data_IF_876888323632
#
_entry.id   IF_876888323632
#
_cell.length_a   1.000
_cell.length_b   1.000
_cell.length_c   1.000
_cell.angle_alpha   90.00
_cell.angle_beta   90.00
_cell.angle_gamma   90.00
#
_symmetry.space_group_name_H-M   'P 1'
#
loop_
_entity.id
_entity.type
_entity.pdbx_description
1 polymer ?
#
# COMPACT_ATOMS: atom_id res chain seq x y z
N UNK A 1 4.82 -70.22 13.07
CA UNK A 1 5.46 -68.89 13.59
C UNK A 1 5.60 -68.15 12.40
N UNK A 2 4.27 -67.18 12.78
CA UNK A 2 4.41 -66.05 11.62
C UNK A 2 4.94 -64.64 11.95
N UNK A 3 5.59 -64.44 10.78
CA UNK A 3 6.30 -63.50 10.95
C UNK A 3 5.72 -62.38 10.70
N UNK A 4 5.63 -61.07 11.52
CA UNK A 4 5.09 -60.22 11.34
C UNK A 4 5.77 -58.74 10.56
N UNK A 5 5.38 -58.35 9.51
CA UNK A 5 6.00 -57.33 8.59
C UNK A 5 6.61 -56.03 9.59
N UNK A 6 7.63 -56.00 9.48
CA UNK A 6 8.33 -54.12 9.96
C UNK A 6 7.02 -53.43 9.34
N UNK A 7 6.60 -52.16 10.38
CA UNK A 7 5.89 -50.97 10.18
C UNK A 7 7.12 -49.61 9.73
N UNK A 8 7.38 -49.53 8.36
CA UNK A 8 8.10 -48.74 8.33
C UNK A 8 7.58 -47.37 8.07
N UNK A 9 8.27 -46.83 9.52
CA UNK A 9 8.24 -45.78 9.50
C UNK A 9 8.42 -44.63 8.74
N UNK A 10 7.19 -44.14 8.00
CA UNK A 10 7.32 -42.78 7.52
C UNK A 10 8.17 -41.61 7.86
N UNK A 11 9.33 -41.22 7.68
CA UNK A 11 9.54 -40.23 8.77
C UNK A 11 9.34 -38.78 7.49
N UNK A 12 8.11 -38.56 7.75
CA UNK A 12 7.71 -36.97 6.96
C UNK A 12 8.58 -35.80 8.04
N UNK A 13 9.48 -35.56 6.76
CA UNK A 13 10.61 -34.68 6.85
C UNK A 13 9.92 -33.28 6.90
N UNK A 14 10.18 -32.75 8.08
CA UNK A 14 9.27 -31.75 8.90
C UNK A 14 9.96 -30.35 7.32
N UNK A 15 9.21 -30.11 6.21
CA UNK A 15 9.82 -29.25 5.51
C UNK A 15 10.40 -27.82 6.82
N UNK A 16 11.20 -27.44 6.51
CA UNK A 16 11.74 -25.88 7.14
C UNK A 16 10.47 -24.85 6.93
N UNK A 17 10.46 -24.23 8.13
CA UNK A 17 9.13 -23.25 8.24
C UNK A 17 9.79 -22.08 7.28
N UNK A 18 8.89 -21.98 6.20
CA UNK A 18 9.57 -20.82 5.35
C UNK A 18 9.20 -19.24 6.03
N UNK A 19 10.02 -18.15 6.34
CA UNK A 19 9.97 -17.62 6.64
C UNK A 19 8.86 -16.49 5.77
N UNK A 20 7.91 -16.18 6.73
CA UNK A 20 6.99 -15.02 5.75
C UNK A 20 7.82 -14.00 4.91
N UNK A 21 8.24 -13.44 5.04
CA UNK A 21 9.27 -12.46 4.04
C UNK A 21 10.30 -13.31 2.55
N UNK A 22 10.42 -14.57 2.90
CA UNK A 22 10.96 -15.61 2.04
C UNK A 22 10.03 -16.17 1.12
N UNK A 23 8.36 -15.94 1.61
CA UNK A 23 7.58 -17.07 0.90
C UNK A 23 7.20 -15.90 0.17
N UNK A 24 7.19 -14.53 0.59
CA UNK A 24 6.71 -13.47 -0.14
C UNK A 24 7.75 -13.28 -1.57
N UNK A 25 9.11 -13.57 -0.96
CA UNK A 25 9.99 -13.37 -2.26
C UNK A 25 10.12 -13.63 -3.57
N UNK A 26 9.84 -15.24 -2.83
CA UNK A 26 9.34 -16.52 -3.64
C UNK A 26 8.27 -16.10 -5.06
N UNK A 27 6.98 -15.75 -4.10
CA UNK A 27 5.69 -15.57 -5.09
C UNK A 27 6.11 -14.43 -5.88
N UNK A 28 6.74 -13.34 -5.72
CA UNK A 28 7.02 -12.46 -6.40
C UNK A 28 7.89 -12.77 -7.20
N UNK A 29 8.80 -13.45 -7.52
CA UNK A 29 9.18 -14.24 -8.66
C UNK A 29 8.66 -15.24 -9.43
N UNK A 30 7.98 -15.78 -8.78
CA UNK A 30 6.92 -16.68 -9.45
C UNK A 30 5.74 -15.83 -10.36
N UNK A 31 5.00 -15.10 -9.90
CA UNK A 31 4.25 -14.02 -10.00
C UNK A 31 4.66 -12.84 -10.88
N UNK A 32 5.09 -12.75 -11.78
CA UNK A 32 5.59 -11.67 -12.58
C UNK A 32 4.88 -10.58 -12.81
N UNK A 33 4.89 -9.26 -12.20
CA UNK A 33 3.87 -8.12 -12.82
C UNK A 33 2.62 -8.21 -11.72
N UNK A 34 2.74 -9.17 -10.90
CA UNK A 34 2.01 -8.75 -9.76
C UNK A 34 2.76 -8.35 -8.83
N UNK A 35 1.89 -7.68 -7.82
CA UNK A 35 2.22 -6.58 -6.47
C UNK A 35 2.29 -7.94 -5.19
N UNK A 36 2.94 -8.22 -4.46
CA UNK A 36 3.34 -9.18 -3.04
C UNK A 36 3.53 -8.04 -2.59
N UNK A 37 2.51 -8.13 -1.00
CA UNK A 37 3.13 -7.20 -0.22
C UNK A 37 2.61 -8.45 1.62
N UNK A 38 2.69 -7.78 2.42
CA UNK A 38 2.39 -8.15 3.41
C UNK A 38 2.21 -7.89 4.34
N UNK A 39 0.88 -8.30 5.01
CA UNK A 39 0.01 -7.61 5.66
C UNK A 39 -0.65 -8.14 6.93
N UNK A 40 0.07 -7.78 8.43
CA UNK A 40 -0.79 -8.02 9.39
C UNK A 40 -0.55 -9.70 9.17
N UNK A 41 1.14 -9.96 9.00
CA UNK A 41 1.67 -11.10 8.92
C UNK A 41 0.60 -12.21 7.95
N UNK A 42 -0.04 -11.29 6.71
CA UNK A 42 -0.62 -12.27 5.39
C UNK A 42 -0.25 -11.76 4.16
N UNK A 43 -0.06 -12.94 3.80
CA UNK A 43 0.71 -12.62 2.02
C UNK A 43 -0.31 -12.46 1.20
N UNK A 44 -0.09 -11.12 0.36
CA UNK A 44 -1.23 -10.96 -0.79
C UNK A 44 -0.35 -10.43 -2.01
N UNK A 45 -1.06 -11.15 -2.83
CA UNK A 45 -0.66 -10.59 -4.08
C UNK A 45 -2.18 -10.16 -5.12
N UNK A 46 -1.09 -9.03 -5.46
CA UNK A 46 -2.44 -8.08 -6.22
C UNK A 46 -2.32 -8.27 -7.66
N UNK A 47 -3.05 -8.70 -9.12
CA UNK A 47 -2.79 -8.42 -10.08
C UNK A 47 -3.07 -7.02 -10.40
N UNK A 48 -2.19 -6.90 -12.08
CA UNK A 48 -1.77 -5.52 -12.64
C UNK A 48 -3.26 -5.00 -12.32
N UNK A 49 -2.84 -3.55 -12.41
CA UNK A 49 -4.23 -2.97 -12.39
C UNK A 49 -4.68 -2.61 -13.99
N UNK A 50 -5.96 -2.11 -14.01
CA UNK A 50 -6.72 -2.15 -15.33
C UNK A 50 -6.47 -0.38 -15.76
N UNK A 51 -6.89 0.15 -17.06
CA UNK A 51 -6.46 1.13 -17.51
C UNK A 51 -6.86 2.85 -16.39
N UNK A 52 -8.07 2.55 -16.04
CA UNK A 52 -8.45 3.87 -15.62
C UNK A 52 -7.56 4.40 -14.04
N UNK A 53 -7.29 2.72 -13.39
CA UNK A 53 -6.31 2.69 -12.19
C UNK A 53 -5.08 3.44 -13.02
N UNK A 54 -4.47 2.99 -14.23
CA UNK A 54 -3.42 3.76 -14.39
C UNK A 54 -3.60 5.44 -15.50
N UNK A 55 -4.54 5.28 -15.55
CA UNK A 55 -4.85 7.02 -15.94
C UNK A 55 -4.75 7.69 -14.44
N UNK A 56 -6.09 7.37 -13.80
CA UNK A 56 -5.80 7.98 -11.93
C UNK A 56 -4.20 8.45 -11.86
N UNK A 57 -3.56 7.39 -11.19
CA UNK A 57 -2.25 8.21 -11.02
C UNK A 57 -1.47 8.75 -12.04
N UNK A 58 -1.89 8.36 -13.19
CA UNK A 58 -0.91 8.96 -14.29
C UNK A 58 -1.44 10.87 -13.94
N UNK A 59 -2.55 11.06 -13.90
CA UNK A 59 -3.35 12.02 -13.59
C UNK A 59 -2.75 13.03 -12.20
N UNK A 60 -2.61 11.69 -11.17
CA UNK A 60 -1.82 12.20 -9.60
C UNK A 60 -0.34 12.71 -9.85
N UNK A 61 0.13 11.98 -10.90
CA UNK A 61 2.05 12.49 -11.35
C UNK A 61 2.04 13.48 -11.69
N UNK A 62 1.32 14.41 -13.24
CA UNK A 62 1.41 15.42 -13.17
C UNK A 62 0.70 16.20 -12.17
N UNK A 63 -0.26 16.58 -11.59
CA UNK A 63 -0.57 17.55 -10.87
C UNK A 63 0.12 17.67 -9.65
N UNK A 64 0.79 16.39 -9.13
CA UNK A 64 1.33 16.68 -7.31
C UNK A 64 3.21 16.68 -7.90
N UNK A 65 3.60 16.09 -9.23
CA UNK A 65 4.81 15.75 -9.43
C UNK A 65 5.76 16.94 -9.15
N UNK A 66 5.06 18.21 -10.22
CA UNK A 66 5.97 19.55 -9.78
C UNK A 66 5.70 20.40 -8.79
N UNK A 67 4.60 20.48 -8.10
CA UNK A 67 4.22 20.86 -6.81
C UNK A 67 5.25 20.16 -5.85
N UNK A 68 4.98 19.05 -5.45
CA UNK A 68 5.91 18.19 -4.41
C UNK A 68 7.65 18.60 -4.98
N UNK A 69 8.12 18.65 -6.10
CA UNK A 69 9.36 18.41 -5.86
C UNK A 69 10.17 20.13 -5.66
N UNK A 70 8.97 21.23 -5.92
CA UNK A 70 9.29 23.00 -4.90
C UNK A 70 9.35 22.52 -3.65
N UNK A 71 8.46 21.58 -2.68
CA UNK A 71 8.74 21.68 -1.32
C UNK A 71 9.52 20.69 -0.66
N UNK A 72 10.35 19.82 -1.37
CA UNK A 72 11.14 19.28 -1.37
C UNK A 72 10.96 17.81 -1.16
N UNK A 73 9.56 17.41 -2.02
CA UNK A 73 9.18 16.43 -1.45
C UNK A 73 9.05 15.69 -3.11
N UNK A 74 8.98 14.15 -3.13
CA UNK A 74 8.88 13.10 -4.02
C UNK A 74 7.77 12.38 -4.45
N UNK A 75 7.48 12.20 -5.40
CA UNK A 75 6.52 11.33 -5.81
C UNK A 75 6.58 10.34 -6.53
N UNK A 76 6.30 8.78 -5.66
CA UNK A 76 7.25 7.89 -6.43
C UNK A 76 6.04 6.84 -6.29
N UNK A 77 5.68 5.77 -6.91
CA UNK A 77 5.21 4.34 -7.31
C UNK A 77 5.97 3.46 -7.22
N UNK A 78 5.00 2.14 -6.74
CA UNK A 78 5.79 0.74 -6.39
C UNK A 78 7.07 1.11 -5.39
N UNK A 79 6.86 1.63 -4.99
CA UNK A 79 7.87 1.65 -3.43
C UNK A 79 7.54 1.08 -2.38
N UNK A 80 8.09 0.24 -1.53
CA UNK A 80 7.48 0.07 -0.55
C UNK A 80 7.49 0.55 0.62
N UNK A 81 6.64 0.28 2.00
CA UNK A 81 6.76 1.01 2.68
C UNK A 81 6.63 0.21 4.28
N UNK A 82 7.76 -0.09 4.86
CA UNK A 82 7.99 -1.10 5.86
C UNK A 82 7.34 -0.53 6.95
N UNK A 83 6.44 -1.63 7.42
CA UNK A 83 5.38 -1.85 8.45
C UNK A 83 5.55 -2.22 9.95
N UNK A 84 4.79 -1.33 10.96
CA UNK A 84 5.46 -2.02 12.42
C UNK A 84 4.72 -2.82 12.60
N UNK A 85 3.78 -3.82 12.14
CA UNK A 85 2.82 -4.33 12.57
C UNK A 85 3.12 -6.12 12.25
N UNK A 86 4.60 -6.15 11.71
CA UNK A 86 4.87 -7.74 12.21
C UNK A 86 6.49 -7.61 11.65
N UNK A 87 7.50 -8.95 11.84
CA UNK A 87 8.33 -8.37 11.40
C UNK A 87 8.79 -8.31 9.75
N UNK A 88 8.32 -8.96 8.85
CA UNK A 88 8.42 -9.21 7.74
C UNK A 88 7.13 -8.37 6.88
N UNK A 89 6.27 -7.27 7.83
CA UNK A 89 5.31 -6.74 6.93
C UNK A 89 5.68 -5.39 6.55
N UNK A 90 4.78 -5.32 5.29
CA UNK A 90 5.52 -4.48 4.26
C UNK A 90 4.38 -4.49 3.17
N UNK A 91 4.17 -3.38 2.99
CA UNK A 91 2.90 -2.64 1.63
C UNK A 91 3.78 -1.76 0.36
N UNK A 92 3.05 -1.89 -0.70
CA UNK A 92 3.28 -1.10 -1.76
C UNK A 92 2.64 -0.21 -2.61
N UNK A 93 2.27 0.92 -1.69
CA UNK A 93 1.09 1.68 -2.34
C UNK A 93 1.42 1.73 -3.77
N UNK A 94 0.38 2.29 -4.37
CA UNK A 94 -0.11 2.94 -5.92
C UNK A 94 1.16 3.99 -5.67
N UNK A 95 0.79 4.98 -5.05
CA UNK A 95 1.46 6.06 -5.25
C UNK A 95 1.99 6.55 -3.53
N UNK A 96 2.94 7.73 -3.80
CA UNK A 96 3.53 7.98 -2.35
C UNK A 96 4.20 9.32 -2.29
N UNK A 97 3.63 10.23 -1.64
CA UNK A 97 4.64 11.80 -1.42
C UNK A 97 5.66 11.21 -0.25
N UNK A 98 6.88 11.36 -0.35
CA UNK A 98 7.78 11.03 0.19
C UNK A 98 8.81 12.58 0.08
N UNK A 99 9.48 12.01 1.30
CA UNK A 99 10.93 13.14 1.40
C UNK A 99 11.88 12.72 0.56
N UNK A 100 12.55 14.32 0.29
CA UNK A 100 13.75 14.19 -1.07
C UNK A 100 14.74 13.16 -0.87
N UNK A 101 15.22 13.33 0.06
CA UNK A 101 15.73 12.52 1.34
C UNK A 101 15.56 10.51 1.28
N UNK A 102 14.30 10.00 1.31
CA UNK A 102 13.88 8.88 1.42
C UNK A 102 14.63 7.44 0.79
N UNK A 103 15.74 8.00 0.76
CA UNK A 103 16.20 6.56 0.09
C UNK A 103 17.28 6.58 1.23
N UNK A 104 17.80 7.39 1.53
CA UNK A 104 18.67 7.22 3.12
C UNK A 104 17.50 6.40 4.44
N UNK A 105 16.59 6.11 4.50
CA UNK A 105 15.87 5.52 5.20
C UNK A 105 15.17 4.26 4.61
N UNK A 106 15.97 3.82 4.06
CA UNK A 106 15.96 2.07 3.20
C UNK A 106 16.16 1.10 4.52
N UNK A 107 14.66 0.31 4.19
CA UNK A 107 14.86 -1.34 5.45
C UNK A 107 15.34 -2.38 5.00
N UNK A 108 15.23 -2.41 4.12
CA UNK A 108 14.79 -3.81 3.55
C UNK A 108 14.17 -3.73 1.98
N UNK A 109 15.05 -4.32 0.95
CA UNK A 109 14.42 -5.20 -0.09
C UNK A 109 14.49 -3.51 -0.76
N UNK A 110 13.17 -2.86 -1.55
CA UNK A 110 12.40 -2.19 -2.37
C UNK A 110 11.99 -1.42 -1.10
N UNK A 111 12.03 -1.46 0.09
CA UNK A 111 11.27 -0.85 1.28
C UNK A 111 11.71 0.29 2.36
N UNK A 112 11.20 1.53 2.51
CA UNK A 112 11.59 2.31 3.32
C UNK A 112 11.13 2.15 4.15
N UNK A 113 11.62 2.84 5.39
CA UNK A 113 10.56 3.35 6.81
C UNK A 113 10.02 4.01 6.65
N UNK A 114 8.64 4.30 7.32
CA UNK A 114 7.49 4.92 7.65
C UNK A 114 7.67 6.20 7.41
N UNK A 115 8.65 7.13 8.36
CA UNK A 115 8.72 8.23 8.88
C UNK A 115 9.15 9.31 7.52
N UNK A 116 9.14 8.68 6.12
CA UNK A 116 9.62 9.45 5.02
C UNK A 116 8.43 9.75 4.29
N UNK A 117 7.34 8.68 4.67
CA UNK A 117 6.13 8.88 3.73
C UNK A 117 5.48 10.04 4.54
N UNK A 118 4.89 11.06 3.60
CA UNK A 118 3.93 12.45 4.01
C UNK A 118 2.33 11.86 3.51
N UNK A 119 2.03 11.08 2.97
CA UNK A 119 1.10 10.64 1.94
C UNK A 119 0.88 8.92 1.54
N UNK A 120 -0.33 8.61 1.51
CA UNK A 120 -0.08 7.57 0.81
C UNK A 120 -1.18 7.78 -0.06
N UNK A 121 -1.73 7.14 -1.39
CA UNK A 121 -2.69 6.93 -2.09
C UNK A 121 -2.83 5.56 -2.77
N UNK A 122 -3.85 4.82 -2.49
CA UNK A 122 -4.75 3.74 -3.26
C UNK A 122 -5.55 3.94 -4.37
N UNK A 123 -5.54 3.75 -5.05
CA UNK A 123 -6.58 2.97 -6.17
C UNK A 123 -7.11 1.97 -5.80
N UNK A 124 -8.61 1.55 -5.60
CA UNK A 124 -9.27 0.21 -5.09
C UNK A 124 -9.31 -0.80 -6.84
N UNK A 125 -9.11 -1.67 -6.84
CA UNK A 125 -8.99 -2.34 -7.78
C UNK A 125 -9.99 -4.12 -7.15
N UNK A 126 -9.24 -4.85 -7.31
CA UNK A 126 -9.81 -6.66 -6.50
C UNK A 126 -9.75 -6.81 -5.25
N UNK A 127 -8.82 -6.06 -5.10
CA UNK A 127 -8.49 -6.22 -2.97
C UNK A 127 -9.12 -5.14 -2.12
N UNK A 128 -9.93 -4.35 -2.46
CA UNK A 128 -10.56 -3.41 -2.21
C UNK A 128 -11.07 -3.29 -0.71
N UNK A 129 -10.85 -4.79 -0.35
CA UNK A 129 -11.51 -4.35 1.26
C UNK A 129 -10.10 -4.64 1.84
N UNK A 130 -9.06 -4.52 1.39
CA UNK A 130 -7.97 -4.64 2.19
C UNK A 130 -7.59 -3.49 1.86
N UNK A 131 -7.24 -2.75 1.04
CA UNK A 131 -7.13 -1.11 1.13
C UNK A 131 -7.94 -0.15 2.27
N UNK A 132 -9.44 -0.41 2.19
CA UNK A 132 -10.36 -0.06 3.42
C UNK A 132 -10.42 -0.43 4.64
N UNK A 133 -9.85 -1.72 4.86
CA UNK A 133 -9.13 -2.42 5.87
C UNK A 133 -8.29 -2.20 6.53
N UNK A 134 -7.58 -3.80 6.62
CA UNK A 134 -6.03 -3.72 7.29
C UNK A 134 -5.06 -2.80 7.07
N UNK A 135 -5.07 -2.19 5.45
CA UNK A 135 -4.43 -1.08 5.52
C UNK A 135 -4.24 0.59 6.42
N UNK A 136 -5.58 0.60 6.49
CA UNK A 136 -6.14 1.74 7.39
C UNK A 136 -5.39 1.59 8.44
N UNK A 137 -5.77 0.45 8.61
CA UNK A 137 -5.10 0.54 10.30
C UNK A 137 -3.78 0.10 10.37
N UNK A 138 -2.84 -0.45 9.54
CA UNK A 138 -1.37 -0.57 8.95
C UNK A 138 -0.84 0.86 9.15
N UNK A 139 -1.48 1.61 8.18
CA UNK A 139 -0.61 3.12 8.05
C UNK A 139 -1.05 3.87 9.17
N UNK A 140 -2.05 4.21 9.94
CA UNK A 140 -2.48 4.49 11.10
C UNK A 140 -0.98 4.06 12.46
N UNK A 141 -1.06 3.14 12.28
CA UNK A 141 -0.04 2.32 13.06
C UNK A 141 1.42 2.56 12.89
N UNK A 142 1.61 2.89 11.80
CA UNK A 142 3.21 3.32 10.86
C UNK A 142 2.90 4.45 10.71
N UNK A 143 2.25 5.70 11.00
CA UNK A 143 2.43 6.81 11.53
C UNK A 143 2.32 7.85 10.43
N UNK A 144 1.54 7.15 9.31
CA UNK A 144 1.90 7.60 8.03
C UNK A 144 0.60 9.47 7.97
N UNK A 145 1.11 10.13 7.80
CA UNK A 145 0.06 11.47 7.82
C UNK A 145 -0.65 11.34 7.21
N UNK A 146 -1.13 10.87 6.26
CA UNK A 146 -2.40 11.37 5.03
C UNK A 146 -2.47 9.82 4.37
N UNK A 147 -3.65 9.23 4.55
CA UNK A 147 -4.17 8.12 3.87
C UNK A 147 -4.91 8.67 2.98
N UNK A 148 -5.15 7.86 1.14
CA UNK A 148 -6.45 8.80 0.42
C UNK A 148 -6.40 7.50 0.07
N UNK A 149 -7.60 6.70 -0.61
CA UNK A 149 -8.59 5.85 -0.65
C UNK A 149 -9.34 6.47 -1.86
N UNK A 150 -9.05 5.58 -3.55
CA UNK A 150 -9.92 5.99 -4.14
C UNK A 150 -11.07 4.75 -3.83
N UNK A 151 -12.01 5.01 -3.73
CA UNK A 151 -12.91 3.80 -3.56
C UNK A 151 -13.72 3.84 -4.38
N UNK A 152 -13.66 3.07 -5.61
CA UNK A 152 -14.10 2.67 -6.85
C UNK A 152 -15.04 1.46 -7.06
N UNK A 153 -15.26 0.97 -5.67
CA UNK A 153 -16.48 -0.07 -5.28
C UNK A 153 -17.53 1.01 -4.92
N UNK A 154 -17.24 2.00 -3.98
CA UNK A 154 -18.38 2.30 -3.43
C UNK A 154 -18.66 3.70 -3.76
N UNK A 155 -18.22 4.08 -5.08
CA UNK A 155 -18.04 5.50 -6.22
C UNK A 155 -17.43 6.75 -5.04
N UNK A 156 -16.54 6.87 -4.21
CA UNK A 156 -16.16 7.87 -3.41
C UNK A 156 -14.61 7.90 -2.78
N UNK A 157 -14.31 8.82 -1.94
CA UNK A 157 -12.74 8.75 -2.16
C UNK A 157 -12.91 8.86 -0.35
N UNK A 158 -12.25 7.93 0.22
CA UNK A 158 -11.69 7.95 1.76
C UNK A 158 -10.56 8.65 1.96
N UNK A 159 -10.56 9.94 2.84
CA UNK A 159 -9.53 10.06 3.14
C UNK A 159 -9.44 10.48 4.49
N UNK A 160 -8.04 9.96 5.06
CA UNK A 160 -7.88 9.36 6.17
C UNK A 160 -6.68 10.27 6.97
N UNK A 161 -6.91 11.01 8.05
CA UNK A 161 -5.79 12.27 8.38
C UNK A 161 -5.65 11.83 10.17
N UNK A 162 -4.54 12.29 10.37
CA UNK A 162 -4.41 12.31 12.27
C UNK A 162 -4.21 11.29 12.63
N UNK A 163 -3.01 10.40 12.35
CA UNK A 163 -2.76 8.91 12.93
C UNK A 163 -2.35 9.13 14.45
N UNK A 164 -3.33 8.63 15.30
CA UNK A 164 -2.72 8.94 16.92
C UNK A 164 -3.44 7.69 17.49
N UNK A 165 -2.28 6.73 18.08
CA UNK A 165 -2.80 5.97 18.85
C UNK A 165 -2.77 4.57 18.18
N UNK A 166 -2.81 4.14 16.81
CA UNK A 166 -2.58 3.08 15.57
C UNK A 166 -4.10 3.28 15.14
N UNK A 167 -4.65 4.74 14.66
CA UNK A 167 -5.88 5.12 14.43
C UNK A 167 -5.71 6.13 13.46
N UNK A 168 -6.36 6.52 12.39
CA UNK A 168 -6.62 7.78 12.22
C UNK A 168 -7.71 8.54 12.88
N UNK A 169 -7.59 9.66 13.05
CA UNK A 169 -8.93 10.45 13.94
C UNK A 169 -9.48 11.15 13.20
N UNK A 170 -9.16 11.49 11.90
CA UNK A 170 -10.12 12.32 10.84
C UNK A 170 -10.71 11.18 9.76
N UNK A 171 -11.22 10.45 9.54
CA UNK A 171 -12.38 10.06 8.49
C UNK A 171 -13.13 10.60 7.71
N UNK A 172 -12.60 10.93 6.17
CA UNK A 172 -13.67 11.73 5.36
C UNK A 172 -14.20 10.85 4.42
N UNK A 173 -15.28 10.94 4.10
CA UNK A 173 -15.74 10.57 2.83
C UNK A 173 -16.27 11.73 1.64
N UNK A 174 -15.63 11.61 0.55
CA UNK A 174 -16.02 12.61 -0.76
C UNK A 174 -16.80 12.30 -1.91
N UNK A 175 -17.98 12.37 -1.89
CA UNK A 175 -18.08 11.41 -3.17
C UNK A 175 -18.38 12.13 -4.49
N UNK A 176 -18.45 11.03 -5.70
CA UNK A 176 -17.77 12.14 -6.97
C UNK A 176 -19.08 13.15 -7.49
N UNK A 177 -18.24 13.86 -7.85
CA UNK A 177 -18.70 15.63 -8.51
C UNK A 177 -18.38 16.41 -7.15
N UNK A 178 -17.18 16.11 -6.47
CA UNK A 178 -16.65 16.86 -5.67
C UNK A 178 -15.27 16.91 -5.30
N UNK A 179 -14.65 17.40 -4.92
CA UNK A 179 -13.41 17.79 -4.78
C UNK A 179 -12.93 17.89 -3.04
N UNK A 180 -11.78 17.48 -2.53
CA UNK A 180 -11.59 18.41 -1.52
C UNK A 180 -9.66 18.96 -1.61
N UNK A 181 -9.27 19.38 -0.46
CA UNK A 181 -8.06 19.67 -0.10
C UNK A 181 -7.12 18.83 0.68
N UNK A 182 -5.70 18.34 -0.01
CA UNK A 182 -5.11 17.89 0.35
C UNK A 182 -4.82 18.38 2.04
N UNK A 183 -4.50 17.63 3.28
CA UNK A 183 -3.97 18.17 4.13
C UNK A 183 -3.28 18.94 4.06
N UNK A 184 -2.45 19.75 5.27
CA UNK A 184 -1.20 20.57 5.73
C UNK A 184 -0.34 19.71 5.70
N UNK A 185 -0.29 18.79 6.32
CA UNK A 185 0.50 17.57 6.73
C UNK A 185 1.25 17.20 6.06
N UNK A 186 0.69 16.94 4.47
CA UNK A 186 1.41 16.46 3.20
C UNK A 186 2.63 17.65 2.90
N UNK A 187 2.65 18.68 3.13
CA UNK A 187 3.51 19.82 3.11
C UNK A 187 3.23 19.88 1.26
N UNK A 188 2.32 19.50 0.60
CA UNK A 188 1.96 20.57 -0.98
C UNK A 188 0.47 20.57 -0.89
N UNK A 189 0.31 21.93 -1.06
CA UNK A 189 -1.48 22.63 -1.39
C UNK A 189 -1.70 22.36 -2.87
N UNK A 190 -3.07 21.75 -2.56
CA UNK A 190 -3.47 21.25 -3.81
C UNK A 190 -4.78 20.32 -3.52
N UNK A 191 -5.85 21.12 -4.43
CA UNK A 191 -7.30 20.53 -4.78
C UNK A 191 -7.62 18.75 -5.51
N UNK A 192 -8.17 18.05 -5.01
CA UNK A 192 -8.20 16.77 -5.76
C UNK A 192 -9.89 16.58 -6.20
N UNK A 193 -9.54 16.27 -7.47
CA UNK A 193 -10.82 15.71 -8.07
C UNK A 193 -11.86 14.69 -7.41
N UNK A 194 -12.76 14.11 -7.01
CA UNK A 194 -13.11 12.84 -7.06
C UNK A 194 -12.86 11.81 -8.21
N UNK A 195 -13.83 12.64 -8.79
CA UNK A 195 -13.55 11.93 -10.57
C UNK A 195 -12.57 11.45 -11.28
N UNK A 196 -11.92 12.35 -10.94
CA UNK A 196 -10.36 12.03 -11.88
C UNK A 196 -9.71 10.67 -10.44
N UNK A 197 -9.38 10.92 -9.44
CA UNK A 197 -8.94 9.93 -8.57
C UNK A 197 -9.81 8.25 -8.70
N UNK A 198 -11.08 8.16 -9.44
CA UNK A 198 -12.16 7.27 -9.50
C UNK A 198 -11.43 6.76 -11.11
N UNK A 199 -11.55 7.96 -12.07
CA UNK A 199 -11.45 7.29 -13.23
C UNK A 199 -10.10 7.49 -13.90
N UNK A 200 -9.77 8.61 -13.27
CA UNK A 200 -8.63 9.03 -14.07
C UNK A 200 -9.08 9.84 -15.29
N UNK A 201 -9.89 10.27 -16.00
CA UNK A 201 -10.32 11.60 -16.88
C UNK A 201 -11.57 12.06 -16.11
N UNK A 202 -11.61 13.53 -16.78
CA UNK A 202 -13.09 14.11 -16.76
C UNK A 202 -13.63 13.87 -18.06
N UNK A 203 -14.93 12.99 -17.67
CA UNK A 203 -16.20 13.16 -18.88
C UNK A 203 -16.75 14.69 -18.67
#
# INVERSE_FOLDING_TARGET
VAVMPHEEQVRVRKQPELMLGEAAAQLAHTLRGYRVEVLQGRLTATPPADVSHALALSWLGEEFGARARRTGLRLVQGVGLWLPTGPDDYAIPDLSVVEADFRDAHAMKNCYAAHVFRMVVEVTSTNWADDLGPKVEDYAQAGIPVYVVADRKHDQVLLCSDPRGGEYKNKAHHKRGTSFLVPDEVGVEMELSVDRLLDGDED
#
